data_IF_029225544207
#
_entry.id   IF_029225544207
#
_cell.length_a   1.000
_cell.length_b   1.000
_cell.length_c   1.000
_cell.angle_alpha   90.00
_cell.angle_beta   90.00
_cell.angle_gamma   90.00
#
_symmetry.space_group_name_H-M   'P 1'
#
loop_
_entity.id
_entity.type
_entity.pdbx_description
1 polymer ?
#
# COMPACT_ATOMS: atom_id res chain seq x y z
N UNK A 1 -7.11 -58.61 11.35
CA UNK A 1 -7.18 -57.15 12.27
C UNK A 1 -6.10 -56.45 11.29
N UNK A 2 -5.92 -56.48 9.77
CA UNK A 2 -4.67 -55.71 9.50
C UNK A 2 -4.95 -54.25 8.04
N UNK A 3 -5.81 -53.89 8.39
CA UNK A 3 -6.51 -52.67 7.34
C UNK A 3 -6.29 -50.91 7.98
N UNK A 4 -6.31 -50.98 9.23
CA UNK A 4 -6.05 -49.73 10.21
C UNK A 4 -5.26 -48.77 10.10
N UNK A 5 -3.81 -49.42 9.39
CA UNK A 5 -2.30 -48.68 9.74
C UNK A 5 -2.48 -47.98 8.33
N UNK A 6 -3.24 -48.65 7.58
CA UNK A 6 -2.94 -48.30 5.87
C UNK A 6 -3.14 -46.65 5.88
N UNK A 7 -4.77 -46.55 6.51
CA UNK A 7 -5.54 -45.37 6.33
C UNK A 7 -4.54 -44.04 7.09
N UNK A 8 -4.00 -44.23 7.95
CA UNK A 8 -3.13 -43.20 8.77
C UNK A 8 -2.09 -42.53 8.08
N UNK A 9 -1.18 -43.56 7.10
CA UNK A 9 -0.13 -42.88 6.54
C UNK A 9 -0.64 -42.13 5.37
N UNK A 10 -1.99 -42.10 4.91
CA UNK A 10 -3.06 -41.45 3.73
C UNK A 10 -3.27 -40.01 4.22
N UNK A 11 -3.60 -40.11 5.49
CA UNK A 11 -4.06 -38.95 6.12
C UNK A 11 -3.03 -37.73 6.89
N UNK A 12 -1.83 -37.99 6.30
CA UNK A 12 -0.84 -37.30 6.91
C UNK A 12 -0.30 -36.55 5.89
N UNK A 13 -0.59 -36.92 3.94
CA UNK A 13 0.11 -36.37 3.32
C UNK A 13 -1.11 -35.16 2.76
N UNK A 14 -2.27 -35.06 3.08
CA UNK A 14 -3.39 -34.17 2.94
C UNK A 14 -2.88 -33.21 3.75
N UNK A 15 -2.50 -32.63 4.90
CA UNK A 15 -1.52 -31.81 5.33
C UNK A 15 -0.62 -30.76 5.09
N UNK A 16 0.02 -31.45 4.21
CA UNK A 16 1.33 -30.67 3.61
C UNK A 16 1.21 -29.75 2.45
N UNK A 17 0.07 -29.28 1.70
CA UNK A 17 0.37 -28.29 0.85
C UNK A 17 0.49 -26.87 1.67
N UNK A 18 1.34 -26.42 2.16
CA UNK A 18 1.57 -25.02 2.24
C UNK A 18 1.40 -23.59 1.47
N UNK A 19 0.29 -23.29 1.18
CA UNK A 19 0.04 -22.32 0.30
C UNK A 19 1.29 -21.71 -0.02
N UNK A 20 1.80 -21.65 -1.27
CA UNK A 20 2.81 -20.35 -1.73
C UNK A 20 2.46 -19.37 -1.63
N UNK A 21 2.68 -18.54 -0.95
CA UNK A 21 2.22 -16.91 -0.82
C UNK A 21 3.17 -16.07 -1.67
N UNK A 22 4.14 -16.65 -1.96
CA UNK A 22 5.00 -15.80 -2.77
C UNK A 22 5.96 -14.74 -1.61
N UNK A 23 6.16 -13.61 -2.12
CA UNK A 23 6.98 -12.79 -1.02
C UNK A 23 6.23 -12.11 -0.28
N UNK A 24 5.38 -12.76 0.71
CA UNK A 24 4.22 -12.05 1.18
C UNK A 24 4.78 -12.03 2.41
N UNK A 25 5.26 -10.65 3.64
CA UNK A 25 5.56 -10.67 5.04
C UNK A 25 4.85 -9.43 5.30
N UNK A 26 5.08 -9.21 6.29
CA UNK A 26 4.02 -8.17 7.19
C UNK A 26 3.10 -7.67 6.92
N UNK A 27 2.71 -8.30 6.20
CA UNK A 27 1.16 -8.12 6.04
C UNK A 27 0.73 -7.83 4.60
N UNK A 28 1.85 -7.68 3.78
CA UNK A 28 1.94 -7.41 2.52
C UNK A 28 2.43 -7.99 1.24
N UNK A 29 1.73 -8.66 0.29
CA UNK A 29 2.37 -8.76 -1.19
C UNK A 29 3.34 -7.86 -1.58
N UNK A 30 4.78 -8.45 -1.49
CA UNK A 30 6.05 -7.50 -1.97
C UNK A 30 6.67 -7.94 -3.37
N UNK A 31 6.59 -6.83 -4.25
CA UNK A 31 6.79 -7.05 -6.25
C UNK A 31 8.39 -5.82 -6.12
N UNK A 32 9.16 -7.01 -6.39
CA UNK A 32 10.66 -6.63 -6.79
C UNK A 32 9.99 -5.70 -8.05
N UNK A 33 10.49 -4.48 -8.51
CA UNK A 33 10.86 -3.86 -9.33
C UNK A 33 12.10 -3.11 -10.02
N UNK A 34 12.80 -2.92 -10.97
CA UNK A 34 13.50 -2.45 -11.61
C UNK A 34 13.52 -1.82 -12.58
N UNK A 35 14.59 -0.34 -12.82
CA UNK A 35 14.54 0.36 -14.49
C UNK A 35 14.13 1.58 -13.44
N UNK A 36 13.75 3.04 -14.37
CA UNK A 36 13.63 4.08 -14.45
C UNK A 36 12.70 4.64 -12.78
N UNK A 37 12.68 5.33 -12.01
CA UNK A 37 11.67 5.57 -10.44
C UNK A 37 10.43 5.99 -11.14
N UNK A 38 9.57 5.23 -11.26
CA UNK A 38 7.96 5.79 -11.38
C UNK A 38 7.38 6.09 -9.86
N UNK A 39 8.10 7.57 -10.01
CA UNK A 39 7.79 8.54 -8.87
C UNK A 39 5.84 8.75 -8.42
N UNK A 40 5.11 8.93 -9.40
CA UNK A 40 3.50 8.83 -9.34
C UNK A 40 3.07 7.87 -9.08
N UNK A 41 3.93 6.56 -9.45
CA UNK A 41 3.43 5.17 -9.45
C UNK A 41 3.34 4.45 -8.26
N UNK A 42 4.39 4.95 -7.99
CA UNK A 42 4.90 4.53 -6.27
C UNK A 42 3.98 5.19 -5.47
N UNK A 43 4.22 6.58 -5.51
CA UNK A 43 3.07 7.18 -4.70
C UNK A 43 1.61 6.64 -4.59
N UNK A 44 0.66 6.36 -5.43
CA UNK A 44 -0.44 5.82 -5.54
C UNK A 44 -0.26 4.27 -5.69
N UNK A 45 0.62 3.61 -5.50
CA UNK A 45 0.80 1.95 -5.37
C UNK A 45 0.78 2.30 -3.87
N UNK A 46 1.70 3.34 -2.68
CA UNK A 46 1.65 3.26 -1.51
C UNK A 46 0.23 3.72 -0.87
N UNK A 47 0.01 4.85 -1.38
CA UNK A 47 -1.42 5.34 -0.95
C UNK A 47 -2.52 3.68 -1.36
N UNK A 48 -2.61 2.91 -2.18
CA UNK A 48 -3.83 2.27 -2.11
C UNK A 48 -2.92 0.97 -1.72
N UNK A 49 -1.91 1.04 -0.78
CA UNK A 49 -1.52 -0.55 -0.19
C UNK A 49 -2.32 -0.90 0.88
N UNK A 50 -3.20 -0.31 1.80
CA UNK A 50 -4.40 -0.94 2.29
C UNK A 50 -4.84 -1.80 2.17
N UNK A 51 -5.55 -1.08 0.97
CA UNK A 51 -6.71 -1.70 0.19
C UNK A 51 -6.03 -3.35 -0.52
N UNK A 52 -5.21 -2.98 -1.57
CA UNK A 52 -4.81 -4.75 -1.95
C UNK A 52 -3.98 -4.89 -1.28
N UNK A 53 -3.19 -4.75 -0.15
CA UNK A 53 -2.37 -5.41 0.84
C UNK A 53 -0.77 -5.47 -0.23
N UNK A 54 -0.34 -4.82 -1.15
CA UNK A 54 0.37 -4.52 -2.53
C UNK A 54 1.50 -3.79 -2.28
N UNK A 55 3.19 -3.94 -2.15
CA UNK A 55 4.05 -2.85 -1.76
C UNK A 55 4.83 -2.97 -2.77
N UNK A 56 5.75 -2.28 -2.90
CA UNK A 56 6.72 -2.00 -3.89
C UNK A 56 8.11 -1.94 -3.56
N UNK A 57 9.00 -2.35 -4.52
CA UNK A 57 10.88 -2.40 -3.51
C UNK A 57 11.43 -2.39 -4.80
N UNK A 58 12.39 -1.23 -4.72
CA UNK A 58 13.09 -1.28 -6.08
C UNK A 58 14.39 -1.96 -6.04
N UNK A 59 14.69 -3.21 -6.73
CA UNK A 59 15.90 -4.04 -6.39
C UNK A 59 17.20 -3.35 -6.85
N UNK A 60 17.18 -2.27 -7.40
CA UNK A 60 18.45 -1.47 -7.34
C UNK A 60 18.53 0.03 -7.64
N UNK A 61 19.92 0.96 -7.68
CA UNK A 61 19.69 2.15 -7.58
C UNK A 61 20.00 2.42 -9.04
N UNK A 62 20.71 3.61 -9.58
CA UNK A 62 20.92 3.29 -11.16
C UNK A 62 21.42 2.33 -12.09
N UNK A 63 22.03 1.61 -11.49
CA UNK A 63 22.44 0.56 -12.57
C UNK A 63 21.67 -0.53 -11.95
N UNK A 64 21.21 -1.40 -13.21
CA UNK A 64 20.50 -3.12 -12.54
C UNK A 64 21.35 -3.91 -13.30
N UNK A 65 21.78 -4.56 -13.22
CA UNK A 65 22.46 -5.79 -14.02
C UNK A 65 21.02 -6.86 -14.46
N UNK A 66 21.62 -7.60 -15.37
CA UNK A 66 20.70 -9.03 -15.92
C UNK A 66 20.36 -10.50 -14.54
N UNK A 67 21.20 -10.02 -14.05
CA UNK A 67 20.93 -11.00 -13.09
C UNK A 67 19.76 -10.98 -12.07
N UNK A 68 20.10 -9.64 -11.00
CA UNK A 68 19.06 -9.09 -10.50
C UNK A 68 17.32 -8.71 -11.13
N UNK A 69 17.15 -8.37 -12.07
CA UNK A 69 16.41 -8.80 -13.02
C UNK A 69 15.58 -9.99 -13.06
N UNK A 70 16.04 -11.14 -13.48
CA UNK A 70 15.59 -12.34 -13.27
C UNK A 70 15.56 -12.70 -12.09
N UNK A 71 16.36 -12.31 -11.23
CA UNK A 71 15.83 -12.78 -9.54
C UNK A 71 14.64 -12.12 -9.32
N UNK A 72 14.07 -10.66 -9.14
CA UNK A 72 13.27 -9.91 -9.39
C UNK A 72 11.77 -10.74 -9.68
N UNK A 73 12.11 -10.97 -11.19
CA UNK A 73 10.58 -11.64 -12.48
C UNK A 73 10.88 -13.02 -11.44
N UNK A 74 11.82 -13.68 -10.68
CA UNK A 74 11.19 -15.38 -10.67
C UNK A 74 10.57 -15.43 -9.48
N UNK A 75 11.00 -14.26 -8.29
CA UNK A 75 10.58 -13.77 -7.31
C UNK A 75 8.80 -13.60 -7.34
N UNK A 76 8.66 -12.35 -8.42
CA UNK A 76 7.48 -11.97 -8.70
C UNK A 76 6.09 -12.71 -9.33
N UNK A 77 7.06 -13.91 -10.11
CA UNK A 77 6.04 -14.77 -10.31
C UNK A 77 5.11 -15.35 -9.30
N UNK A 78 5.72 -16.07 -8.67
CA UNK A 78 4.85 -16.46 -7.16
C UNK A 78 4.30 -15.86 -6.41
N UNK A 79 4.50 -14.44 -6.39
CA UNK A 79 3.86 -13.49 -5.68
C UNK A 79 2.61 -13.03 -6.89
N UNK A 80 2.61 -12.81 -7.85
CA UNK A 80 1.62 -12.41 -8.74
C UNK A 80 0.40 -14.21 -8.68
N UNK A 81 0.73 -15.13 -9.05
CA UNK A 81 0.27 -16.31 -8.56
C UNK A 81 -0.67 -15.89 -7.45
N UNK A 82 -0.26 -15.53 -6.27
CA UNK A 82 -0.97 -15.61 -4.83
C UNK A 82 -1.67 -14.31 -4.61
N UNK A 83 -1.41 -13.34 -5.48
CA UNK A 83 -2.32 -12.08 -5.56
C UNK A 83 -3.30 -12.39 -6.36
N UNK A 84 -3.49 -13.09 -7.58
CA UNK A 84 -4.48 -13.97 -8.14
C UNK A 84 -5.10 -14.62 -7.44
N UNK A 85 -4.79 -15.70 -6.80
CA UNK A 85 -5.62 -16.37 -6.10
C UNK A 85 -6.43 -15.49 -5.12
N UNK A 86 -5.73 -14.82 -4.53
CA UNK A 86 -6.66 -13.92 -3.85
C UNK A 86 -7.54 -12.89 -4.28
N UNK A 87 -7.32 -12.03 -5.39
CA UNK A 87 -7.69 -10.95 -5.79
C UNK A 87 -8.43 -11.27 -7.29
N UNK A 88 -8.32 -12.67 -7.74
CA UNK A 88 -8.79 -13.07 -8.94
C UNK A 88 -8.30 -12.98 -10.49
N UNK A 89 -8.23 -13.47 -11.85
CA UNK A 89 -7.74 -13.12 -12.57
C UNK A 89 -7.49 -12.02 -13.86
N UNK A 90 -8.37 -11.20 -13.04
CA UNK A 90 -8.78 -9.46 -13.50
C UNK A 90 -8.01 -8.97 -12.33
N UNK A 91 -7.16 -8.99 -11.58
CA UNK A 91 -6.87 -8.36 -10.25
C UNK A 91 -5.72 -6.84 -10.68
N UNK A 92 -5.25 -7.08 -11.66
CA UNK A 92 -4.10 -6.41 -12.23
C UNK A 92 -4.81 -5.13 -13.35
N UNK A 93 -5.68 -5.51 -14.00
CA UNK A 93 -6.89 -4.43 -14.45
C UNK A 93 -7.57 -3.47 -13.30
N UNK A 94 -7.88 -4.33 -12.06
CA UNK A 94 -8.71 -3.10 -11.42
C UNK A 94 -7.53 -2.35 -10.45
N UNK A 95 -6.46 -3.19 -10.51
CA UNK A 95 -5.50 -2.35 -9.48
C UNK A 95 -4.43 -0.99 -10.13
N UNK A 96 -4.56 -1.58 -11.46
CA UNK A 96 -4.29 -0.48 -12.05
C UNK A 96 -5.22 0.49 -12.28
N UNK A 97 -6.49 0.33 -12.50
CA UNK A 97 -7.46 1.31 -12.18
C UNK A 97 -7.39 1.90 -11.00
N UNK A 98 -7.33 1.48 -10.15
CA UNK A 98 -7.14 2.10 -8.64
C UNK A 98 -5.75 2.92 -8.68
N UNK A 99 -5.25 2.43 -9.12
CA UNK A 99 -3.62 3.31 -9.28
C UNK A 99 -4.04 4.48 -10.01
N UNK A 100 -4.50 4.35 -11.01
CA UNK A 100 -4.70 5.42 -11.97
C UNK A 100 -5.91 6.48 -11.59
N UNK A 101 -7.09 6.27 -10.62
CA UNK A 101 -7.94 6.67 -10.07
C UNK A 101 -7.85 7.56 -8.93
N UNK A 102 -6.49 7.12 -8.46
CA UNK A 102 -5.93 7.61 -7.02
C UNK A 102 -6.14 8.67 -6.84
N UNK A 103 -5.01 9.14 -8.21
CA UNK A 103 -4.59 10.56 -8.61
C UNK A 103 -5.82 11.77 -8.15
N UNK A 104 -6.75 11.18 -8.69
CA UNK A 104 -8.24 12.36 -8.66
C UNK A 104 -8.56 11.94 -7.37
N UNK A 105 -9.04 10.89 -6.22
CA UNK A 105 -9.02 10.76 -5.17
C UNK A 105 -7.96 12.08 -4.29
N UNK A 106 -7.02 12.04 -3.93
CA UNK A 106 -5.73 13.15 -3.95
C UNK A 106 -6.33 14.64 -3.96
N UNK A 107 -6.81 15.19 -5.05
CA UNK A 107 -7.42 15.96 -5.36
C UNK A 107 -8.64 16.35 -4.10
N UNK A 108 -9.77 15.62 -4.67
CA UNK A 108 -10.65 15.51 -3.93
C UNK A 108 -10.91 15.50 -1.84
N UNK A 109 -9.42 15.08 -1.75
CA UNK A 109 -8.96 14.77 -0.33
C UNK A 109 -8.22 16.52 0.08
N UNK A 110 -7.75 16.69 -1.10
CA UNK A 110 -6.97 18.12 -0.50
C UNK A 110 -8.29 19.07 -0.38
N UNK A 111 -8.66 19.63 -1.62
CA UNK A 111 -10.07 20.20 -1.04
C UNK A 111 -10.91 20.26 -0.28
N UNK A 112 -11.30 18.98 0.16
CA UNK A 112 -11.68 19.12 1.91
C UNK A 112 -11.08 19.32 2.83
N UNK A 113 -9.89 19.01 2.81
CA UNK A 113 -8.89 19.31 3.75
C UNK A 113 -8.31 21.17 3.57
N UNK A 114 -8.21 21.29 2.80
CA UNK A 114 -8.31 23.10 2.52
C UNK A 114 -9.88 23.86 3.33
N UNK A 115 -10.47 23.15 2.80
CA UNK A 115 -11.38 23.58 3.82
C UNK A 115 -12.07 23.58 4.55
N UNK A 116 -11.41 22.57 5.31
CA UNK A 116 -11.65 22.32 6.26
C UNK A 116 -11.05 23.46 7.68
N UNK A 117 -11.73 23.95 8.73
CA UNK A 117 -11.20 24.86 9.59
C UNK A 117 -10.31 23.99 10.56
N UNK A 118 -10.29 23.08 10.94
CA UNK A 118 -10.32 22.01 12.13
C UNK A 118 -8.92 21.48 11.41
N UNK A 119 -8.87 21.50 10.11
CA UNK A 119 -7.06 21.14 9.07
C UNK A 119 -6.16 22.31 9.45
N UNK A 120 -6.87 23.53 8.79
CA UNK A 120 -6.42 25.12 9.06
C UNK A 120 -5.52 25.17 10.27
N UNK A 121 -6.53 25.16 11.28
CA UNK A 121 -6.03 25.22 12.51
C UNK A 121 -4.86 23.98 13.24
N UNK A 122 -4.87 23.41 12.72
CA UNK A 122 -4.06 22.28 13.04
C UNK A 122 -2.72 22.29 12.55
N UNK A 123 -2.74 22.85 11.41
CA UNK A 123 -1.25 23.21 10.69
C UNK A 123 -0.80 24.63 11.25
N UNK A 124 -1.61 25.36 12.05
CA UNK A 124 -0.87 26.62 12.35
C UNK A 124 -0.31 26.17 13.38
N UNK A 125 -0.53 24.99 14.71
CA UNK A 125 0.00 24.43 15.58
C UNK A 125 1.60 24.11 15.62
N UNK A 126 1.57 23.37 14.36
CA UNK A 126 2.63 22.87 14.15
C UNK A 126 3.91 24.11 13.08
N UNK A 127 2.77 25.53 13.16
CA UNK A 127 3.77 26.43 12.42
C UNK A 127 4.10 25.91 10.53
N UNK A 128 3.43 25.14 10.02
CA UNK A 128 2.98 24.73 8.62
C UNK A 128 2.25 25.30 7.48
N UNK A 129 2.83 26.20 6.55
CA UNK A 129 2.27 26.88 5.33
C UNK A 129 1.19 25.97 5.11
N UNK A 130 -0.10 26.29 4.26
CA UNK A 130 -0.90 25.61 3.67
C UNK A 130 -0.14 25.22 2.37
N UNK A 131 0.57 26.36 1.47
CA UNK A 131 0.92 25.79 0.02
C UNK A 131 2.14 24.79 0.56
N UNK A 132 2.96 24.81 1.78
CA UNK A 132 3.99 23.60 2.12
C UNK A 132 3.78 22.85 2.55
N UNK A 133 2.39 21.72 2.38
CA UNK A 133 2.26 20.51 3.16
C UNK A 133 2.60 19.62 2.38
N UNK A 134 3.69 18.50 3.04
CA UNK A 134 4.22 18.05 3.38
C UNK A 134 3.24 16.21 3.88
N UNK A 135 2.85 15.49 2.83
CA UNK A 135 1.84 14.86 3.41
C UNK A 135 1.79 13.18 2.60
N UNK A 136 1.48 12.41 3.82
CA UNK A 136 1.05 10.87 2.68
C UNK A 136 -0.52 10.69 3.11
N UNK A 137 -0.68 9.59 2.39
CA UNK A 137 -2.74 9.81 1.80
C UNK A 137 -2.64 8.56 1.90
N UNK A 138 -3.30 7.62 2.43
CA UNK A 138 -3.59 6.07 2.33
C UNK A 138 -5.71 5.94 2.54
N UNK A 139 -6.01 5.64 1.20
CA UNK A 139 -7.30 5.51 0.73
C UNK A 139 -7.37 4.02 1.88
N UNK A 140 -8.07 4.41 2.83
CA UNK A 140 -8.31 2.82 4.11
C UNK A 140 -10.02 1.54 3.43
N UNK A 141 -10.86 2.12 2.72
CA UNK A 141 -11.89 1.48 2.21
C UNK A 141 -12.49 2.40 0.84
N UNK A 142 -13.75 1.41 0.42
CA UNK A 142 -14.36 1.83 -0.82
C UNK A 142 -15.63 2.89 -0.45
N UNK A 143 -15.78 3.11 0.98
CA UNK A 143 -16.42 4.19 1.75
C UNK A 143 -16.16 5.34 1.16
N UNK A 144 -14.85 6.09 0.73
CA UNK A 144 -14.30 7.25 0.63
C UNK A 144 -13.49 7.48 1.53
N UNK A 145 -13.17 6.75 2.52
CA UNK A 145 -12.05 7.48 4.16
C UNK A 145 -10.71 7.26 3.51
N UNK A 146 -9.85 8.12 4.03
CA UNK A 146 -8.66 8.27 3.76
C UNK A 146 -8.09 8.68 5.19
N UNK A 147 -6.53 7.97 5.47
CA UNK A 147 -6.38 8.58 6.35
C UNK A 147 -4.81 9.64 5.82
N UNK A 148 -4.76 11.23 6.46
CA UNK A 148 -3.85 11.87 5.80
C UNK A 148 -2.71 11.74 6.87
N UNK A 149 -1.41 12.11 6.78
CA UNK A 149 -0.69 12.20 7.77
C UNK A 149 0.44 13.45 7.42
N UNK A 150 0.28 14.13 7.97
CA UNK A 150 1.24 15.26 7.77
C UNK A 150 2.52 15.28 8.28
N UNK A 151 3.36 16.00 7.70
CA UNK A 151 4.85 15.73 8.02
C UNK A 151 4.91 17.64 7.83
N UNK A 152 5.96 17.79 8.99
CA UNK A 152 6.67 18.73 8.81
C UNK A 152 8.55 18.50 8.77
N UNK A 153 9.11 18.32 7.47
CA UNK A 153 10.54 17.85 7.41
C UNK A 153 11.28 19.24 7.96
N UNK A 154 11.02 19.96 7.94
CA UNK A 154 12.11 20.98 9.07
C UNK A 154 12.44 21.45 10.21
N UNK A 155 11.61 20.18 10.81
CA UNK A 155 11.71 19.96 12.21
C UNK A 155 12.67 18.86 12.19
N UNK A 156 13.61 18.45 13.34
CA UNK A 156 14.86 17.75 13.61
C UNK A 156 14.38 16.30 13.81
N UNK A 157 15.28 15.47 13.53
CA UNK A 157 14.80 14.05 12.95
C UNK A 157 14.27 13.34 14.06
N UNK A 158 14.04 13.23 15.07
CA UNK A 158 12.81 12.50 15.89
C UNK A 158 11.29 12.81 15.81
N UNK A 159 10.91 13.58 15.31
CA UNK A 159 8.87 13.96 15.08
C UNK A 159 8.65 14.51 14.10
N UNK A 160 9.38 13.92 13.12
CA UNK A 160 8.77 15.37 11.78
C UNK A 160 7.45 14.48 11.13
N UNK A 161 6.32 13.40 11.99
CA UNK A 161 4.93 13.39 12.34
C UNK A 161 4.47 14.73 12.72
N UNK A 162 3.72 15.39 12.33
CA UNK A 162 2.65 16.56 12.86
C UNK A 162 1.48 15.92 13.53
N UNK A 163 0.74 15.03 12.93
CA UNK A 163 -0.72 15.25 13.19
C UNK A 163 -0.94 14.05 11.84
N UNK A 164 -2.07 13.29 12.44
CA UNK A 164 -3.09 12.18 11.47
C UNK A 164 -4.44 12.55 11.75
N UNK A 165 -4.69 12.56 10.14
CA UNK A 165 -6.67 12.81 9.76
C UNK A 165 -7.17 11.63 9.63
N UNK A 166 -7.92 11.73 9.41
CA UNK A 166 -9.29 10.62 8.66
C UNK A 166 -10.26 11.91 8.48
N UNK A 167 -10.28 11.64 6.71
CA UNK A 167 -11.26 12.35 5.81
C UNK A 167 -11.93 11.40 4.98
N UNK A 168 -13.51 11.73 5.33
CA UNK A 168 -14.32 10.90 4.66
C UNK A 168 -14.58 12.18 2.88
N UNK A 169 -14.75 11.42 2.05
CA UNK A 169 -14.98 12.40 0.55
C UNK A 169 -16.23 12.37 0.59
N UNK A 170 -16.92 11.33 0.40
CA UNK A 170 -18.11 11.24 0.34
C UNK A 170 -19.01 11.82 1.71
N UNK A 171 -19.06 12.00 2.67
CA UNK A 171 -19.60 12.88 3.88
C UNK A 171 -18.81 14.28 4.17
N UNK A 172 -17.54 14.99 3.45
CA UNK A 172 -16.74 15.74 3.51
C UNK A 172 -16.61 15.95 4.60
N UNK A 173 -16.31 15.23 5.76
CA UNK A 173 -16.13 15.49 7.01
C UNK A 173 -14.27 15.39 7.45
N UNK A 174 -13.82 15.75 8.23
CA UNK A 174 -12.54 15.86 8.37
C UNK A 174 -12.33 15.56 9.99
N UNK A 175 -11.19 14.45 10.43
CA UNK A 175 -11.15 14.29 11.99
C UNK A 175 -10.01 14.12 12.31
N UNK A 176 -8.86 14.62 13.39
CA UNK A 176 -8.06 14.45 13.55
C UNK A 176 -7.64 12.85 14.62
N UNK A 177 -6.93 12.11 14.53
CA UNK A 177 -7.01 10.75 15.33
C UNK A 177 -5.61 10.87 15.53
N UNK A 178 -4.92 9.65 16.54
CA UNK A 178 -3.99 9.66 17.28
C UNK A 178 -2.89 8.12 16.44
#
# INVERSE_FOLDING_TARGET
>A
MKVSGFLLLIMMLFFSCKEDKGNYHGGYYWIYTYGYPRMAFFEAAEGISEKWKIKYYAVSGCTVDQKDMYNADAKNKKTYTAIEKKFGKNWREKYNKDIDDFLMKKVDVMDILIASKLFRDELKKHYIEVYNIDKEVFELNNEGEFRVIVYNNELTYENKECFRLVVNTKRKTVNLIQ
#
